data_IF_491051707863
#
_entry.id   IF_491051707863
#
_cell.length_a   1.000
_cell.length_b   1.000
_cell.length_c   1.000
_cell.angle_alpha   90.00
_cell.angle_beta   90.00
_cell.angle_gamma   90.00
#
_symmetry.space_group_name_H-M   'P 1'
#
loop_
_entity.id
_entity.type
_entity.pdbx_description
1 polymer ?
#
# COMPACT_ATOMS: atom_id res chain seq x y z
N UNK A 1 -8.48 -18.36 -18.94
CA UNK A 1 -8.00 -16.82 -18.29
C UNK A 1 -8.12 -16.08 -19.46
N UNK A 2 -9.32 -14.92 -19.07
CA UNK A 2 -8.60 -13.74 -20.09
C UNK A 2 -8.20 -12.61 -19.20
N UNK A 3 -8.06 -11.44 -20.15
CA UNK A 3 -7.13 -10.35 -19.45
C UNK A 3 -8.15 -9.80 -18.28
N UNK A 4 -9.83 -9.44 -18.58
CA UNK A 4 -10.06 -8.94 -17.73
C UNK A 4 -10.44 -9.66 -16.53
N UNK A 5 -10.41 -10.93 -16.16
CA UNK A 5 -10.04 -11.89 -15.29
C UNK A 5 -9.56 -11.92 -14.45
N UNK A 6 -8.25 -11.63 -15.23
CA UNK A 6 -6.51 -11.35 -14.46
C UNK A 6 -6.73 -10.00 -13.86
N UNK A 7 -7.20 -9.08 -14.11
CA UNK A 7 -7.25 -7.53 -14.30
C UNK A 7 -8.19 -7.39 -13.04
N UNK A 8 -9.49 -7.91 -12.98
CA UNK A 8 -10.28 -8.03 -11.91
C UNK A 8 -9.57 -8.86 -10.50
N UNK A 9 -8.81 -10.05 -10.51
CA UNK A 9 -8.34 -10.83 -9.61
C UNK A 9 -7.15 -9.54 -9.08
N UNK A 10 -5.94 -9.20 -9.80
CA UNK A 10 -5.20 -8.07 -9.27
C UNK A 10 -5.63 -6.99 -8.93
N UNK A 11 -6.80 -6.22 -8.81
CA UNK A 11 -7.62 -5.30 -8.37
C UNK A 11 -8.02 -5.68 -7.16
N UNK A 12 -9.19 -6.76 -6.89
CA UNK A 12 -9.54 -7.63 -5.84
C UNK A 12 -7.89 -7.71 -4.52
N UNK A 13 -6.80 -8.67 -5.55
CA UNK A 13 -5.96 -8.89 -4.68
C UNK A 13 -5.28 -7.44 -4.00
N UNK A 14 -4.91 -6.39 -5.04
CA UNK A 14 -4.64 -4.85 -4.61
C UNK A 14 -4.95 -4.11 -3.65
N UNK A 15 -6.09 -5.04 -3.48
CA UNK A 15 -7.01 -3.79 -2.14
C UNK A 15 -8.06 -2.58 -3.15
N UNK A 16 -8.10 -2.43 -4.56
CA UNK A 16 -8.50 -1.50 -5.49
C UNK A 16 -10.45 -1.75 -5.61
N UNK A 17 -10.36 -2.95 -5.66
CA UNK A 17 -12.03 -3.29 -5.92
C UNK A 17 -12.20 -4.66 -5.41
N UNK A 18 -13.31 -4.43 -3.97
CA UNK A 18 -14.03 -3.48 -3.36
C UNK A 18 -12.46 -2.98 -2.34
N UNK A 19 -12.49 -1.24 -2.10
CA UNK A 19 -11.96 -0.80 -1.14
C UNK A 19 -12.73 -1.59 0.46
N UNK A 20 -11.71 -2.09 0.74
CA UNK A 20 -12.02 -2.93 2.72
C UNK A 20 -11.24 -1.62 3.56
N UNK A 21 -11.37 -2.24 4.38
CA UNK A 21 -10.98 -1.46 6.31
C UNK A 21 -9.48 -2.08 6.53
N UNK A 22 -8.64 -2.57 5.45
CA UNK A 22 -6.90 -2.82 5.57
C UNK A 22 -6.65 -1.75 6.48
N UNK A 23 -5.60 -2.31 7.63
CA UNK A 23 -5.03 -1.10 8.15
C UNK A 23 -3.66 -0.50 7.12
N UNK A 24 -3.21 0.32 7.79
CA UNK A 24 -1.48 1.11 6.84
C UNK A 24 -0.46 -0.45 6.68
N UNK A 25 0.26 -0.91 7.76
CA UNK A 25 0.72 -2.23 7.25
C UNK A 25 -0.23 -3.38 6.52
N UNK A 26 -1.08 -3.35 6.46
CA UNK A 26 -1.92 -4.49 6.06
C UNK A 26 -1.64 -4.47 4.58
N UNK A 27 -1.94 -2.92 4.01
CA UNK A 27 -2.00 -2.48 2.86
C UNK A 27 -0.65 -2.78 2.04
N UNK A 28 0.62 -2.40 2.98
CA UNK A 28 1.93 -2.56 2.64
C UNK A 28 2.34 -3.73 2.60
N UNK A 29 2.13 -4.54 3.66
CA UNK A 29 2.07 -6.17 3.42
C UNK A 29 1.17 -6.88 1.78
N UNK A 30 0.55 -6.54 1.83
CA UNK A 30 -0.22 -6.90 0.39
C UNK A 30 0.14 -6.70 -0.51
N UNK A 31 1.32 -5.70 -0.61
CA UNK A 31 1.78 -5.11 -2.44
C UNK A 31 3.03 -5.34 -1.86
N UNK A 32 3.79 -6.42 -1.02
CA UNK A 32 4.88 -6.48 -1.09
C UNK A 32 5.80 -4.98 -0.62
N UNK A 33 5.36 -3.90 -0.22
CA UNK A 33 6.02 -2.99 0.01
C UNK A 33 5.51 -2.20 -1.00
N UNK A 34 5.55 -0.71 -0.47
CA UNK A 34 5.36 0.42 -1.30
C UNK A 34 6.77 1.84 -1.61
N UNK A 35 7.10 1.84 -2.81
CA UNK A 35 7.80 3.05 -3.18
C UNK A 35 7.54 3.91 -2.27
N UNK A 36 9.01 4.40 -1.45
CA UNK A 36 8.60 5.87 -0.92
C UNK A 36 9.88 6.40 -1.00
N UNK A 37 10.17 7.15 -2.35
CA UNK A 37 10.92 7.97 -2.74
C UNK A 37 10.52 9.35 -2.75
N UNK A 38 9.10 9.40 -2.89
CA UNK A 38 8.34 10.41 -2.88
C UNK A 38 7.45 9.59 -1.88
N UNK A 39 7.03 10.56 -0.53
CA UNK A 39 6.45 10.02 0.29
C UNK A 39 4.92 10.49 0.46
N UNK A 40 4.67 11.79 0.10
CA UNK A 40 3.37 11.58 -0.54
C UNK A 40 2.38 10.62 -1.50
N UNK A 41 3.19 10.17 -2.67
CA UNK A 41 2.98 9.20 -3.39
C UNK A 41 2.51 7.56 -2.85
N UNK A 42 3.89 7.61 -1.48
CA UNK A 42 3.50 6.42 -0.88
C UNK A 42 2.17 6.81 -0.34
N UNK A 43 1.78 7.83 0.45
CA UNK A 43 1.01 7.75 1.31
C UNK A 43 -0.34 7.83 0.32
N UNK A 44 -0.37 8.14 -1.17
CA UNK A 44 -1.87 8.06 -1.88
C UNK A 44 -2.32 6.68 -2.16
N UNK A 45 -0.93 6.05 -2.42
CA UNK A 45 -1.22 5.00 -2.82
C UNK A 45 -1.38 3.87 -1.67
N UNK A 46 -1.20 4.03 -0.45
CA UNK A 46 -2.16 2.85 0.49
C UNK A 46 -3.26 3.84 0.90
N UNK A 47 -3.40 5.29 0.76
CA UNK A 47 -5.50 5.83 0.64
C UNK A 47 -6.22 5.51 -0.18
N UNK A 48 -5.52 5.39 -1.36
CA UNK A 48 -6.57 4.71 -2.32
C UNK A 48 -7.13 2.97 -2.36
N UNK A 49 -6.32 2.59 -1.21
CA UNK A 49 -6.75 0.96 -0.98
C UNK A 49 -7.67 0.79 0.12
N UNK A 50 -7.75 1.93 0.60
CA UNK A 50 -8.73 1.83 2.38
C UNK A 50 -9.85 2.74 2.26
N UNK A 51 -10.68 1.92 3.07
CA UNK A 51 -12.38 2.57 2.97
C UNK A 51 -12.25 4.39 3.85
N UNK A 52 -11.56 3.97 4.91
CA UNK A 52 -11.49 5.19 5.58
C UNK A 52 -9.53 5.46 5.84
N UNK A 53 -9.42 6.55 5.56
CA UNK A 53 -7.61 6.84 5.85
C UNK A 53 -8.08 8.95 6.36
N UNK A 54 -6.77 8.64 7.35
CA UNK A 54 -6.52 9.90 8.00
C UNK A 54 -5.02 10.50 7.28
N UNK A 55 -4.77 11.43 7.71
CA UNK A 55 -3.32 11.94 7.36
C UNK A 55 -2.20 11.93 8.06
N UNK A 56 -0.95 11.33 7.56
CA UNK A 56 0.11 11.44 8.45
C UNK A 56 -0.09 9.62 9.56
N UNK A 57 -1.18 8.53 8.79
CA UNK A 57 -1.13 7.16 9.09
C UNK A 57 0.30 6.54 9.14
N UNK A 58 0.58 6.67 8.24
CA UNK A 58 2.12 6.12 7.82
C UNK A 58 3.04 6.87 8.26
N UNK A 59 3.21 7.88 8.35
CA UNK A 59 4.44 8.46 9.69
C UNK A 59 4.14 7.90 11.04
N UNK A 60 2.71 7.88 11.48
CA UNK A 60 2.68 7.09 12.68
C UNK A 60 2.91 5.60 12.63
N UNK A 61 2.26 5.05 11.84
CA UNK A 61 3.10 3.37 11.63
C UNK A 61 4.73 3.22 11.72
N UNK A 62 5.45 3.60 10.96
CA UNK A 62 6.70 4.52 10.99
C UNK A 62 7.02 4.59 12.72
N UNK A 63 6.62 5.91 13.20
CA UNK A 63 7.37 6.21 14.20
C UNK A 63 6.85 4.97 15.61
N UNK A 64 5.59 3.91 15.33
CA UNK A 64 5.74 3.14 16.41
C UNK A 64 6.15 1.81 16.03
N UNK A 65 6.88 1.76 15.09
CA UNK A 65 7.97 0.53 14.21
C UNK A 65 6.95 -0.58 14.15
N UNK A 66 6.03 -0.14 13.72
CA UNK A 66 4.73 -0.91 12.78
C UNK A 66 5.19 -1.68 11.33
N UNK A 67 6.04 -0.08 10.50
CA UNK A 67 6.62 -0.06 9.48
C UNK A 67 8.24 0.16 9.80
N UNK A 68 8.59 -0.37 8.63
CA UNK A 68 10.06 0.38 8.05
C UNK A 68 10.53 0.53 6.85
N UNK A 69 11.35 1.30 6.75
CA UNK A 69 11.85 2.39 5.31
C UNK A 69 12.78 2.16 4.68
N UNK A 70 13.66 1.12 3.68
CA UNK A 70 14.74 0.36 3.57
C UNK A 70 14.69 0.42 2.09
N UNK A 71 16.18 0.28 1.32
CA UNK A 71 16.18 0.66 0.32
C UNK A 71 16.02 -1.38 -0.04
N UNK A 72 14.99 -1.87 -1.08
CA UNK A 72 15.11 -2.85 -1.48
C UNK A 72 14.45 -2.94 -3.04
N UNK A 73 13.35 -3.37 -3.89
CA UNK A 73 13.37 -4.07 -4.95
C UNK A 73 13.59 -2.56 -5.86
N UNK A 74 15.16 -3.65 -6.62
CA UNK A 74 15.78 -2.81 -7.97
C UNK A 74 16.51 -1.17 -7.20
N UNK A 75 16.93 -1.36 -6.07
CA UNK A 75 17.21 -0.65 -5.50
C UNK A 75 16.50 0.72 -4.79
N UNK A 76 15.40 0.84 -4.94
CA UNK A 76 14.59 1.79 -4.24
C UNK A 76 14.01 1.92 -3.24
N UNK A 77 13.80 3.09 -2.36
CA UNK A 77 13.28 3.31 -1.40
C UNK A 77 12.09 2.66 -1.10
N UNK A 78 11.35 1.48 -0.12
CA UNK A 78 10.49 1.21 -0.06
C UNK A 78 9.88 1.10 1.73
#
# INVERSE_FOLDING_TARGET
>A
MTWPQVLAWRMRRQLLDPVGAASVPGVVRRLCGVQTQVASSAELAIRVRRRSSRRGEVARALGEGRLIKTWAMRGTLH
#
